data_IF_708454050238
#
_entry.id   IF_708454050238
#
_cell.length_a   1.000
_cell.length_b   1.000
_cell.length_c   1.000
_cell.angle_alpha   90.00
_cell.angle_beta   90.00
_cell.angle_gamma   90.00
#
_symmetry.space_group_name_H-M   'P 1'
#
loop_
_entity.id
_entity.type
_entity.pdbx_description
1 polymer ?
#
# COMPACT_ATOMS: atom_id res chain seq x y z
N UNK A 1 -6.66 4.92 8.35
CA UNK A 1 -7.21 5.32 7.49
C UNK A 1 -6.64 4.21 5.71
N UNK A 2 -5.10 4.37 5.68
CA UNK A 2 -4.72 3.78 4.82
C UNK A 2 -5.11 2.44 4.84
N UNK A 3 -5.62 1.98 6.12
CA UNK A 3 -5.32 0.42 6.21
C UNK A 3 -6.60 0.03 5.94
N UNK A 4 -7.86 0.79 5.76
CA UNK A 4 -9.50 0.73 5.29
C UNK A 4 -9.13 0.47 4.04
N UNK A 5 -8.54 2.09 3.14
CA UNK A 5 -8.17 1.99 2.10
C UNK A 5 -8.06 0.50 1.47
N UNK A 6 -6.97 -0.29 1.56
CA UNK A 6 -5.65 -1.12 1.45
C UNK A 6 -6.53 -2.45 1.37
N UNK A 7 -7.54 -2.60 2.55
CA UNK A 7 -8.41 -3.40 2.93
C UNK A 7 -9.31 -4.03 1.72
N UNK A 8 -9.92 -2.77 1.60
CA UNK A 8 -11.07 -2.19 0.31
C UNK A 8 -10.42 -2.64 -0.34
N UNK A 9 -9.57 -1.88 -1.09
CA UNK A 9 -9.17 -2.22 -2.81
C UNK A 9 -8.57 -3.66 -2.63
N UNK A 10 -8.41 -4.25 -1.77
CA UNK A 10 -7.93 -6.03 -1.56
C UNK A 10 -9.26 -6.93 -2.13
N UNK A 11 -10.21 -6.36 -1.41
CA UNK A 11 -11.66 -7.33 -1.44
C UNK A 11 -11.97 -6.68 -2.80
N UNK A 12 -11.90 -5.84 -3.37
CA UNK A 12 -12.42 -5.56 -4.53
C UNK A 12 -11.80 -5.94 -5.87
N UNK A 13 -10.62 -6.30 -5.65
CA UNK A 13 -10.06 -7.11 -6.65
C UNK A 13 -9.77 -8.48 -6.46
N UNK A 14 -10.02 -8.86 -5.44
CA UNK A 14 -10.17 -10.21 -4.75
C UNK A 14 -12.09 -11.05 -5.49
N UNK A 15 -12.41 -9.77 -5.67
CA UNK A 15 -13.84 -10.19 -6.20
C UNK A 15 -13.63 -10.41 -7.48
N UNK A 16 -13.23 -9.04 -8.49
CA UNK A 16 -12.84 -9.21 -9.47
C UNK A 16 -12.27 -10.55 -10.04
N UNK A 17 -11.32 -11.05 -9.47
CA UNK A 17 -10.94 -12.04 -9.55
C UNK A 17 -11.30 -13.47 -9.50
N UNK A 18 -12.34 -13.63 -8.73
CA UNK A 18 -13.22 -14.46 -8.97
C UNK A 18 -14.59 -14.60 -9.98
N UNK A 19 -14.67 -13.24 -10.66
CA UNK A 19 -15.53 -12.99 -12.18
C UNK A 19 -14.98 -13.07 -13.11
N UNK A 20 -13.73 -12.79 -13.00
CA UNK A 20 -13.00 -13.14 -14.09
C UNK A 20 -11.97 -14.08 -14.16
N UNK A 21 -11.66 -14.74 -12.98
CA UNK A 21 -10.46 -15.94 -13.16
C UNK A 21 -9.38 -15.58 -14.10
N UNK A 22 -8.51 -13.76 -13.75
CA UNK A 22 -7.88 -13.44 -14.72
C UNK A 22 -6.65 -13.74 -13.39
N UNK A 23 -5.45 -14.75 -13.96
CA UNK A 23 -4.11 -14.37 -12.54
C UNK A 23 -3.47 -12.90 -12.29
N UNK A 24 -3.85 -12.07 -13.46
CA UNK A 24 -3.35 -10.73 -13.25
C UNK A 24 -4.15 -10.13 -12.55
N UNK A 25 -5.54 -10.57 -12.08
CA UNK A 25 -6.31 -10.03 -10.69
C UNK A 25 -5.97 -10.26 -9.78
N UNK A 26 -5.64 -12.06 -9.76
CA UNK A 26 -5.13 -12.28 -8.36
C UNK A 26 -3.75 -12.03 -8.05
N UNK A 27 -2.89 -12.26 -8.35
CA UNK A 27 -1.38 -11.16 -8.55
C UNK A 27 -1.66 -9.49 -7.71
N UNK A 28 -2.69 -8.83 -8.43
CA UNK A 28 -3.01 -7.65 -7.96
C UNK A 28 -3.54 -8.12 -6.63
N UNK A 29 -4.48 -8.88 -6.74
CA UNK A 29 -5.31 -9.31 -5.05
C UNK A 29 -4.45 -9.13 -3.94
N UNK A 30 -3.33 -10.27 -4.55
CA UNK A 30 -1.68 -10.99 -3.19
C UNK A 30 -0.65 -10.09 -3.13
N UNK A 31 -1.73 -8.36 -4.25
CA UNK A 31 -0.47 -7.14 -3.76
C UNK A 31 -0.98 -6.51 -3.06
N UNK A 32 -2.43 -6.13 -3.35
CA UNK A 32 -3.36 -5.13 -2.26
C UNK A 32 -2.91 -5.71 -1.00
N UNK A 33 -3.42 -6.93 -0.84
CA UNK A 33 -3.41 -8.14 0.41
C UNK A 33 -2.19 -7.63 1.21
N UNK A 34 -0.86 -7.88 0.73
CA UNK A 34 0.64 -7.86 1.42
C UNK A 34 0.61 -6.15 1.67
N UNK A 35 0.27 -5.13 0.96
CA UNK A 35 0.22 -3.58 1.55
C UNK A 35 -0.91 -3.58 2.88
N UNK A 36 -1.90 -4.34 2.92
CA UNK A 36 -2.77 -4.26 4.27
C UNK A 36 -2.00 -5.09 4.87
N UNK A 37 -1.34 -5.66 5.07
CA UNK A 37 -0.32 -6.61 6.54
C UNK A 37 0.34 -5.94 6.15
N UNK A 38 1.07 -4.58 5.57
CA UNK A 38 2.43 -3.57 5.72
C UNK A 38 1.60 -2.85 6.44
N UNK A 39 0.54 -2.10 6.46
CA UNK A 39 -0.11 -1.42 6.76
C UNK A 39 -0.11 -1.58 8.60
N UNK A 40 -0.56 -3.14 8.34
CA UNK A 40 -0.77 -3.74 10.02
C UNK A 40 0.55 -3.37 10.74
N UNK A 41 1.69 -3.88 10.06
CA UNK A 41 2.72 -4.41 10.63
C UNK A 41 3.62 -2.65 11.32
N UNK A 42 2.82 -1.70 10.02
CA UNK A 42 3.31 -0.01 10.99
C UNK A 42 2.36 0.22 11.93
N UNK A 43 1.03 -0.38 11.84
CA UNK A 43 0.54 0.26 13.26
C UNK A 43 0.83 -0.39 14.28
N UNK A 44 1.11 -1.79 14.40
CA UNK A 44 1.87 -2.27 15.66
C UNK A 44 3.34 -1.77 15.50
N UNK A 45 3.88 -1.24 14.54
CA UNK A 45 5.20 -0.89 15.26
C UNK A 45 4.83 0.72 16.27
N UNK A 46 4.18 1.41 15.74
CA UNK A 46 4.02 2.82 15.79
C UNK A 46 3.28 2.54 17.61
N UNK A 47 2.29 1.52 17.79
CA UNK A 47 1.58 1.13 19.18
C UNK A 47 2.91 0.81 19.81
N UNK A 48 4.05 0.06 19.52
CA UNK A 48 5.05 -0.73 20.23
C UNK A 48 6.14 0.45 20.49
N UNK A 49 6.15 1.24 19.29
CA UNK A 49 7.41 2.16 19.05
C UNK A 49 7.28 3.37 20.28
N UNK A 50 5.89 3.47 20.57
CA UNK A 50 5.18 4.80 21.09
C UNK A 50 5.18 4.25 23.13
N UNK A 51 5.57 3.49 23.92
CA UNK A 51 6.10 2.83 24.57
C UNK A 51 6.72 3.78 25.53
N UNK A 52 6.25 4.43 26.67
CA UNK A 52 7.90 4.90 27.53
C UNK A 52 8.60 3.85 27.80
N UNK A 53 9.84 4.76 28.20
CA UNK A 53 10.74 3.85 29.32
C UNK A 53 10.15 3.35 30.10
N UNK A 54 10.94 1.85 30.44
CA UNK A 54 10.93 1.30 31.65
C UNK A 54 12.32 0.64 32.01
N UNK A 55 12.33 -0.23 33.29
CA UNK A 55 13.64 -0.72 33.57
C UNK A 55 13.74 -1.78 32.92
N UNK A 56 13.44 -2.44 31.62
CA UNK A 56 14.13 -3.65 30.92
C UNK A 56 14.16 -2.81 30.02
N UNK A 57 13.84 -1.65 29.03
CA UNK A 57 13.94 -0.79 28.16
C UNK A 57 14.40 1.04 28.48
N UNK A 58 15.44 1.48 29.02
CA UNK A 58 15.75 1.89 29.82
C UNK A 58 15.72 3.60 28.99
N UNK A 59 15.59 3.31 27.53
CA UNK A 59 15.65 3.93 26.21
C UNK A 59 14.49 4.32 25.73
N UNK A 60 13.41 3.61 26.02
CA UNK A 60 12.29 3.13 25.21
C UNK A 60 11.82 2.33 24.45
N UNK A 61 10.82 1.94 23.64
CA UNK A 61 10.60 1.39 22.65
C UNK A 61 10.73 1.83 21.30
N UNK A 62 11.16 2.79 21.05
CA UNK A 62 11.21 3.37 19.31
C UNK A 62 12.20 2.62 18.44
N UNK A 63 12.99 1.56 18.75
CA UNK A 63 13.63 0.73 18.11
C UNK A 63 12.53 -0.23 17.71
N UNK A 64 11.30 -0.78 18.92
CA UNK A 64 10.32 -1.62 17.84
C UNK A 64 9.63 -1.05 16.77
N UNK A 65 9.68 0.55 16.30
CA UNK A 65 8.75 0.70 15.16
C UNK A 65 9.97 0.25 14.11
N UNK A 66 10.88 0.39 14.35
CA UNK A 66 12.25 0.64 12.73
C UNK A 66 11.85 -1.38 12.85
N UNK A 67 11.90 -2.36 13.86
CA UNK A 67 11.57 -3.62 13.56
C UNK A 67 10.53 -3.75 13.16
N UNK A 68 9.40 -3.69 13.47
CA UNK A 68 7.86 -3.82 12.56
C UNK A 68 8.26 -3.05 10.97
N UNK A 69 8.98 -2.48 10.71
CA UNK A 69 8.82 -1.41 9.12
C UNK A 69 10.05 -2.19 8.87
N UNK A 70 11.16 -3.12 9.14
CA UNK A 70 11.70 -3.88 8.24
C UNK A 70 11.05 -5.07 8.03
N UNK A 71 10.08 -5.50 8.85
CA UNK A 71 9.44 -6.83 8.44
C UNK A 71 8.56 -6.89 7.60
N UNK A 72 7.88 -5.39 7.56
CA UNK A 72 7.31 -5.45 6.52
C UNK A 72 7.49 -5.45 5.11
N UNK A 73 8.82 -4.31 4.99
CA UNK A 73 9.60 -4.39 3.60
C UNK A 73 9.73 -5.48 3.29
N UNK A 74 10.22 -6.48 4.00
CA UNK A 74 10.65 -8.33 3.78
C UNK A 74 9.53 -8.62 2.81
N UNK A 75 8.34 -8.20 3.82
CA UNK A 75 7.01 -8.97 3.28
C UNK A 75 6.84 -8.81 1.96
N UNK A 76 6.88 -6.89 1.58
CA UNK A 76 6.35 -6.78 0.52
C UNK A 76 7.40 -6.84 -0.74
N UNK A 77 8.81 -7.31 -0.24
CA UNK A 77 9.56 -7.90 -1.24
C UNK A 77 8.95 -8.85 -1.75
N UNK A 78 8.67 -10.21 -0.76
CA UNK A 78 8.20 -11.20 -0.80
C UNK A 78 6.78 -11.32 -1.63
N UNK A 79 6.25 -10.83 -1.61
CA UNK A 79 4.69 -10.11 -2.08
C UNK A 79 5.28 -10.10 -3.65
N UNK A 80 5.81 -8.88 -4.17
CA UNK A 80 6.75 -8.67 -5.15
C UNK A 80 7.04 -9.93 -6.19
N UNK A 81 8.04 -10.76 -5.28
CA UNK A 81 8.31 -12.00 -5.75
C UNK A 81 7.66 -12.69 -6.18
N UNK A 82 6.59 -12.91 -5.40
CA UNK A 82 5.42 -13.85 -5.84
C UNK A 82 4.72 -13.59 -7.51
N UNK A 83 4.46 -12.25 -7.02
CA UNK A 83 3.62 -11.70 -8.49
C UNK A 83 4.47 -11.58 -9.63
N UNK A 84 5.81 -11.05 -9.35
CA UNK A 84 6.34 -11.62 -10.93
C UNK A 84 6.57 -12.94 -11.28
N UNK A 85 6.89 -13.89 -10.23
CA UNK A 85 6.62 -15.25 -10.93
C UNK A 85 5.42 -15.54 -11.39
N UNK A 86 4.26 -14.73 -10.38
CA UNK A 86 2.84 -15.54 -11.78
C UNK A 86 2.71 -14.99 -13.07
N UNK A 87 3.08 -13.94 -12.90
CA UNK A 87 3.38 -12.82 -13.76
C UNK A 87 4.26 -13.28 -15.39
N UNK A 88 5.07 -13.75 -15.21
CA UNK A 88 6.02 -14.83 -15.77
C UNK A 88 5.77 -16.28 -15.89
N UNK A 89 5.38 -17.14 -15.56
CA UNK A 89 4.22 -18.59 -15.50
C UNK A 89 2.91 -18.13 -16.80
N UNK A 90 2.56 -17.15 -16.25
CA UNK A 90 1.12 -16.94 -17.33
C UNK A 90 1.79 -16.91 -18.55
N UNK A 91 3.01 -16.10 -18.64
CA UNK A 91 3.73 -15.17 -20.26
C UNK A 91 4.43 -16.85 -20.62
N UNK A 92 4.54 -17.61 -19.98
CA UNK A 92 4.66 -18.75 -20.99
C UNK A 92 3.87 -19.73 -20.88
N UNK A 93 2.79 -20.02 -20.43
CA UNK A 93 1.67 -21.00 -20.36
C UNK A 93 0.21 -19.73 -20.98
N UNK A 94 0.48 -19.28 -21.63
CA UNK A 94 -0.75 -18.68 -22.25
C UNK A 94 -1.99 -19.48 -22.90
N UNK A 95 -2.61 -19.50 -22.68
CA UNK A 95 -4.02 -20.26 -22.63
C UNK A 95 -4.99 -19.16 -23.27
N UNK A 96 -5.44 -19.94 -24.40
CA UNK A 96 -6.16 -18.88 -25.49
C UNK A 96 -8.17 -18.85 -24.46
N UNK A 97 -8.29 -17.60 -24.18
CA UNK A 97 -9.43 -17.52 -23.48
C UNK A 97 -10.27 -17.11 -24.53
N UNK A 98 -11.39 -17.88 -24.71
CA UNK A 98 -12.96 -18.14 -25.81
C UNK A 98 -13.68 -16.49 -25.07
N UNK A 99 -13.42 -16.11 -23.91
CA UNK A 99 -14.33 -14.98 -23.87
C UNK A 99 -13.44 -13.80 -23.56
N UNK A 100 -13.06 -13.49 -24.55
CA UNK A 100 -12.10 -11.94 -24.59
C UNK A 100 -12.94 -10.94 -24.12
N UNK A 101 -13.70 -10.69 -24.61
CA UNK A 101 -14.35 -9.44 -24.23
C UNK A 101 -15.53 -9.31 -22.86
N UNK A 102 -15.69 -10.07 -21.98
CA UNK A 102 -15.64 -10.29 -20.88
C UNK A 102 -14.72 -10.08 -20.00
N UNK A 103 -13.65 -10.76 -20.33
CA UNK A 103 -12.12 -10.88 -19.51
C UNK A 103 -11.63 -9.28 -19.62
N UNK A 104 -11.44 -8.84 -20.28
CA UNK A 104 -11.07 -6.82 -20.77
C UNK A 104 -12.55 -6.06 -19.99
N UNK A 105 -13.42 -6.12 -20.28
CA UNK A 105 -14.20 -5.32 -19.23
C UNK A 105 -14.08 -5.64 -17.82
N UNK A 106 -13.82 -6.55 -17.05
CA UNK A 106 -13.75 -6.72 -16.14
C UNK A 106 -12.59 -6.20 -15.23
N UNK A 107 -11.15 -6.57 -16.37
CA UNK A 107 -9.98 -5.72 -16.07
C UNK A 107 -9.71 -4.37 -16.21
N UNK A 108 -10.59 -3.90 -17.14
CA UNK A 108 -10.64 -2.36 -17.44
C UNK A 108 -11.09 -1.75 -16.26
N UNK A 109 -12.67 -2.23 -15.72
CA UNK A 109 -13.23 -1.41 -14.80
C UNK A 109 -12.42 -1.82 -13.02
N UNK A 110 -11.77 -3.39 -12.92
CA UNK A 110 -10.50 -3.60 -11.85
C UNK A 110 -9.98 -2.37 -11.83
N UNK A 111 -9.09 -2.06 -13.00
CA UNK A 111 -8.01 -0.92 -13.42
C UNK A 111 -8.40 0.13 -12.76
N UNK A 112 -9.58 1.06 -13.25
CA UNK A 112 -9.99 1.86 -13.01
C UNK A 112 -10.73 2.28 -11.41
N UNK A 113 -10.99 0.93 -10.97
CA UNK A 113 -11.29 1.19 -9.42
C UNK A 113 -10.18 1.38 -8.73
N UNK A 114 -9.20 0.53 -9.04
CA UNK A 114 -7.36 0.82 -8.27
C UNK A 114 -7.49 1.82 -8.85
N UNK A 115 -7.03 2.43 -9.90
CA UNK A 115 -6.22 3.97 -9.77
C UNK A 115 -6.85 4.66 -9.05
N UNK A 116 -8.67 5.01 -8.63
CA UNK A 116 -9.27 5.87 -8.43
C UNK A 116 -8.87 5.51 -6.50
N UNK A 117 -8.91 4.60 -5.73
CA UNK A 117 -8.21 4.39 -5.06
C UNK A 117 -6.99 4.50 -4.57
N UNK A 118 -5.91 4.56 -5.27
CA UNK A 118 -4.51 4.92 -5.34
C UNK A 118 -4.30 5.92 -5.55
N UNK A 119 -5.22 7.23 -6.35
CA UNK A 119 -5.14 8.36 -5.87
C UNK A 119 -5.74 9.18 -5.29
N UNK A 120 -6.99 8.19 -4.32
CA UNK A 120 -6.86 8.56 -2.42
C UNK A 120 -6.22 8.35 -1.94
N UNK A 121 -5.21 6.91 -2.23
CA UNK A 121 -4.07 7.24 -1.00
C UNK A 121 -3.26 8.07 -1.41
N UNK A 122 -2.68 8.39 -2.09
CA UNK A 122 -1.53 9.65 -2.34
C UNK A 122 -2.12 10.66 -2.11
N UNK A 123 -3.24 11.31 -1.99
CA UNK A 123 -3.99 12.25 -1.65
C UNK A 123 -4.09 12.47 -0.50
N UNK A 124 -3.87 11.23 0.28
CA UNK A 124 -4.66 11.15 1.94
C UNK A 124 -2.99 11.05 2.44
N UNK A 125 -1.94 10.26 1.62
CA UNK A 125 -0.52 10.43 2.77
C UNK A 125 0.06 11.24 2.22
N UNK A 126 -0.47 12.55 1.32
CA UNK A 126 0.07 13.73 0.85
C UNK A 126 -0.16 14.75 1.73
N UNK A 127 -1.36 14.55 1.97
CA UNK A 127 -2.03 15.61 3.14
C UNK A 127 -1.94 15.07 4.87
N UNK A 128 -1.65 14.13 5.18
CA UNK A 128 -0.81 13.56 6.60
C UNK A 128 0.80 14.55 6.33
N UNK A 129 1.32 14.42 5.10
CA UNK A 129 2.59 15.62 5.07
C UNK A 129 2.64 16.43 5.38
N UNK A 130 1.59 17.09 4.43
CA UNK A 130 1.93 19.10 4.44
C UNK A 130 1.10 19.19 6.25
N UNK A 131 0.34 18.52 6.40
CA UNK A 131 -0.36 18.24 7.74
C UNK A 131 0.86 18.38 9.18
N UNK A 132 1.81 17.70 8.82
CA UNK A 132 3.01 17.79 10.07
C UNK A 132 4.16 18.36 9.90
N UNK A 133 3.76 19.25 8.68
CA UNK A 133 4.56 20.86 8.41
C UNK A 133 3.99 22.07 9.13
N UNK A 134 2.71 21.74 8.92
CA UNK A 134 1.58 22.77 9.57
C UNK A 134 0.87 23.79 8.07
N UNK A 135 1.06 22.98 7.15
CA UNK A 135 0.64 23.53 5.97
C UNK A 135 -0.84 22.97 5.61
N UNK A 136 -1.49 24.03 5.39
CA UNK A 136 -3.39 23.45 4.80
C UNK A 136 -3.26 24.13 3.62
N UNK A 137 -3.39 23.16 2.52
CA UNK A 137 -4.11 23.19 1.38
C UNK A 137 -4.92 22.43 0.51
N UNK A 138 -6.05 23.23 -0.03
CA UNK A 138 -7.52 22.84 -0.39
C UNK A 138 -7.45 21.86 -1.28
N UNK A 139 -6.57 21.95 -2.86
CA UNK A 139 -6.50 21.70 -4.03
C UNK A 139 -5.48 20.18 -3.80
N UNK A 140 -6.19 19.07 -3.74
CA UNK A 140 -5.16 17.73 -4.29
C UNK A 140 -4.25 17.85 -4.87
N UNK A 141 -3.88 18.39 -6.18
CA UNK A 141 -3.17 18.42 -7.07
C UNK A 141 -1.74 19.24 -6.07
N UNK A 142 -2.20 20.39 -6.05
CA UNK A 142 -1.15 21.34 -5.06
C UNK A 142 -0.48 20.43 -4.08
N UNK A 143 -1.37 19.61 -3.16
CA UNK A 143 -1.02 19.28 -2.03
C UNK A 143 0.11 17.88 -2.54
N UNK A 144 -0.17 17.19 -3.53
CA UNK A 144 0.91 16.01 -3.87
C UNK A 144 2.16 16.84 -4.10
N UNK A 145 2.70 17.91 -4.95
CA UNK A 145 3.53 19.03 -5.60
C UNK A 145 4.27 19.03 -4.55
N UNK A 146 3.37 19.93 -3.84
CA UNK A 146 4.08 20.59 -2.40
C UNK A 146 4.59 19.40 -0.97
N UNK A 147 3.53 18.19 -1.08
CA UNK A 147 4.11 16.84 -0.21
C UNK A 147 5.50 16.82 -0.70
N UNK A 148 5.93 16.25 -2.32
CA UNK A 148 7.05 16.24 -2.61
C UNK A 148 8.08 17.27 -2.12
N UNK A 149 7.76 18.45 -1.87
CA UNK A 149 9.01 19.05 -1.84
C UNK A 149 9.55 19.27 0.08
N UNK A 150 7.85 18.68 0.66
CA UNK A 150 8.32 19.24 2.07
C UNK A 150 9.04 17.33 2.74
N UNK A 151 8.62 16.77 1.97
CA UNK A 151 8.78 15.43 2.41
C UNK A 151 10.42 14.77 3.70
N UNK A 152 11.00 15.57 2.56
CA UNK A 152 12.50 15.96 3.50
C UNK A 152 12.44 16.13 4.97
N UNK A 153 11.66 17.05 5.51
CA UNK A 153 11.81 18.01 6.44
C UNK A 153 10.68 17.26 7.43
N UNK A 154 9.97 16.15 7.16
CA UNK A 154 9.59 15.73 7.91
C UNK A 154 10.09 15.04 9.17
N UNK A 155 9.82 14.76 10.33
CA UNK A 155 10.24 13.54 11.14
C UNK A 155 9.80 12.44 11.58
N UNK A 156 8.48 12.23 11.25
CA UNK A 156 8.01 11.16 11.36
C UNK A 156 8.22 10.12 10.18
N UNK A 157 9.67 8.74 10.48
CA UNK A 157 9.73 7.47 9.44
C UNK A 157 8.47 7.39 8.90
N UNK A 158 7.07 6.90 10.17
CA UNK A 158 5.74 6.14 9.10
C UNK A 158 4.94 7.09 7.69
N UNK A 159 5.27 8.50 8.03
CA UNK A 159 4.15 9.38 7.70
C UNK A 159 5.48 9.13 6.37
N UNK A 160 7.06 9.59 6.40
CA UNK A 160 8.08 8.91 4.94
C UNK A 160 7.11 7.62 4.26
N UNK A 161 6.84 6.62 5.23
CA UNK A 161 7.54 5.55 4.29
C UNK A 161 5.85 5.40 3.99
N UNK A 162 4.77 5.88 4.11
CA UNK A 162 3.45 5.89 3.70
C UNK A 162 3.16 6.43 2.39
N UNK A 163 4.05 7.35 2.40
CA UNK A 163 4.72 8.71 1.08
C UNK A 163 5.14 7.67 0.31
N UNK A 164 5.97 6.88 0.42
CA UNK A 164 7.10 6.51 -0.58
C UNK A 164 6.46 5.04 -0.71
N UNK A 165 5.64 4.39 -0.22
CA UNK A 165 4.50 3.30 -0.50
C UNK A 165 4.15 3.13 -1.61
N UNK A 166 2.55 4.43 -1.40
CA UNK A 166 1.94 5.04 -2.66
C UNK A 166 2.26 5.71 -3.07
#
# INVERSE_FOLDING_TARGET
KALIANLGIALVKLICFFFSSSSAMLAEAIHSGVDSFNSICLLVGIKRGSRPADNAHPFGYGLEANVWAMFASILMLGGTFVAIYHGFEKLLHAEETNDLLVHYNAIAIALICSIMFEAWAVISASKAVLHEVGIEEKNPVKEFFRSIKYIGEIKSPTTKFVWYED
#
